data_IF_234032569052
#
_entry.id   IF_234032569052
#
_cell.length_a   1.000
_cell.length_b   1.000
_cell.length_c   1.000
_cell.angle_alpha   90.00
_cell.angle_beta   90.00
_cell.angle_gamma   90.00
#
_symmetry.space_group_name_H-M   'P 1'
#
loop_
_entity.id
_entity.type
_entity.pdbx_description
1 polymer ?
#
# COMPACT_ATOMS: atom_id res chain seq x y z
N UNK A 1 -19.72 -31.81 -25.21
CA UNK A 1 -19.32 -30.84 -24.30
C UNK A 1 -18.83 -29.20 -24.17
N UNK A 2 -19.77 -28.51 -24.63
CA UNK A 2 -19.72 -27.22 -24.80
C UNK A 2 -18.99 -26.43 -23.78
N UNK A 3 -17.50 -26.16 -23.53
CA UNK A 3 -17.04 -25.40 -22.42
C UNK A 3 -17.79 -23.98 -22.34
N UNK A 4 -19.17 -23.95 -22.10
CA UNK A 4 -19.39 -22.22 -21.91
C UNK A 4 -18.55 -21.04 -21.06
N UNK A 5 -17.82 -20.37 -22.00
CA UNK A 5 -16.94 -19.10 -21.71
C UNK A 5 -18.00 -18.32 -21.26
N UNK A 6 -17.79 -19.16 -19.64
CA UNK A 6 -18.25 -17.44 -19.05
C UNK A 6 -17.44 -16.58 -19.23
N UNK A 7 -18.33 -15.60 -20.19
CA UNK A 7 -18.20 -14.08 -20.03
C UNK A 7 -18.26 -13.57 -18.65
N UNK A 8 -16.57 -13.31 -18.35
CA UNK A 8 -16.44 -12.60 -17.40
C UNK A 8 -16.79 -11.14 -17.88
N UNK A 9 -17.63 -10.38 -17.53
CA UNK A 9 -17.57 -9.09 -17.70
C UNK A 9 -16.82 -8.57 -17.56
N UNK A 10 -15.86 -8.05 -18.76
CA UNK A 10 -14.21 -7.07 -18.00
C UNK A 10 -15.23 -5.89 -17.33
N UNK A 11 -14.86 -5.55 -16.41
CA UNK A 11 -15.01 -4.11 -15.65
C UNK A 11 -14.09 -3.61 -16.42
N UNK A 12 -14.13 -2.39 -17.08
CA UNK A 12 -13.15 -1.53 -17.38
C UNK A 12 -12.54 -1.29 -15.88
N UNK A 13 -11.04 -1.76 -15.68
CA UNK A 13 -10.38 -1.42 -14.15
C UNK A 13 -10.17 0.18 -14.38
N UNK A 14 -9.92 0.79 -13.46
CA UNK A 14 -9.85 2.01 -12.89
C UNK A 14 -9.35 1.96 -11.35
N UNK A 15 -8.08 2.22 -10.81
CA UNK A 15 -7.79 2.66 -9.91
C UNK A 15 -7.91 4.02 -9.36
N UNK A 16 -8.01 5.11 -10.10
CA UNK A 16 -8.51 6.37 -9.82
C UNK A 16 -10.21 6.29 -9.89
N UNK A 17 -10.66 5.60 -9.68
CA UNK A 17 -11.90 5.55 -9.72
C UNK A 17 -12.40 4.32 -8.42
N UNK A 18 -11.45 3.64 -7.95
CA UNK A 18 -11.62 2.49 -7.18
C UNK A 18 -12.26 1.60 -7.61
N UNK A 19 -12.27 1.37 -8.89
CA UNK A 19 -12.62 0.02 -9.37
C UNK A 19 -11.65 -1.15 -10.16
N UNK A 20 -11.93 -1.85 -8.78
CA UNK A 20 -10.80 -3.19 -8.87
C UNK A 20 -12.14 -4.20 -9.53
N UNK A 21 -11.09 -5.51 -10.40
CA UNK A 21 -11.30 -6.72 -10.48
C UNK A 21 -12.15 -7.23 -8.72
N UNK A 22 -13.34 -8.45 -8.93
CA UNK A 22 -14.18 -8.84 -8.10
C UNK A 22 -12.97 -9.84 -6.91
N UNK A 23 -11.76 -10.05 -7.90
CA UNK A 23 -10.72 -10.30 -6.93
C UNK A 23 -10.34 -10.46 -5.88
N UNK A 24 -10.22 -9.05 -6.13
CA UNK A 24 -9.92 -8.01 -4.70
C UNK A 24 -10.70 -7.39 -4.23
N UNK A 25 -11.62 -7.57 -3.91
CA UNK A 25 -13.48 -6.97 -3.60
C UNK A 25 -13.04 -7.31 -2.05
N UNK A 26 -12.17 -8.56 -1.42
CA UNK A 26 -11.81 -8.52 0.10
C UNK A 26 -10.57 -8.35 0.40
N UNK A 27 -9.64 -8.28 -0.70
CA UNK A 27 -8.26 -8.11 -0.56
C UNK A 27 -8.19 -7.32 0.34
N UNK A 28 -6.71 -7.18 1.11
CA UNK A 28 -5.94 -6.51 2.08
C UNK A 28 -4.23 -5.75 1.44
N UNK A 29 -4.53 -5.00 1.50
CA UNK A 29 -2.92 -4.04 0.76
C UNK A 29 -2.16 -4.01 1.88
N UNK A 30 -0.49 -4.29 1.45
CA UNK A 30 0.41 -4.12 2.19
C UNK A 30 1.10 -2.95 1.47
N UNK A 31 1.43 -2.35 2.88
CA UNK A 31 2.80 -0.66 2.41
C UNK A 31 3.97 -1.69 1.90
N UNK A 32 4.63 -0.74 1.13
CA UNK A 32 5.88 -0.86 0.87
C UNK A 32 7.07 -1.29 2.30
N UNK A 33 6.71 -0.79 3.11
CA UNK A 33 7.60 -0.81 4.13
C UNK A 33 6.94 -2.40 4.79
N UNK A 34 5.99 -2.80 5.03
CA UNK A 34 5.44 -4.16 5.04
C UNK A 34 5.93 -5.34 4.22
N UNK A 35 5.60 -5.11 3.35
CA UNK A 35 7.02 -5.73 2.14
C UNK A 35 7.99 -5.99 2.26
N UNK A 36 8.15 -4.96 2.58
CA UNK A 36 9.86 -5.19 2.59
C UNK A 36 10.56 -5.97 3.84
N UNK A 37 9.62 -5.82 5.22
CA UNK A 37 10.00 -6.51 6.50
C UNK A 37 9.60 -7.89 5.96
N UNK A 38 8.37 -8.09 5.33
CA UNK A 38 7.96 -9.84 4.94
C UNK A 38 9.52 -10.27 4.47
N UNK A 39 10.07 -9.52 2.99
CA UNK A 39 10.84 -10.55 2.69
C UNK A 39 12.33 -10.17 2.53
N UNK A 40 12.68 -9.69 3.73
CA UNK A 40 13.83 -9.33 5.31
C UNK A 40 13.67 -10.28 5.46
N UNK A 41 12.71 -10.61 6.29
CA UNK A 41 12.48 -12.35 7.52
C UNK A 41 12.35 -13.13 6.17
N UNK A 42 11.78 -13.59 5.07
CA UNK A 42 11.76 -14.27 4.07
C UNK A 42 13.34 -14.84 3.85
N UNK A 43 14.14 -14.10 3.14
CA UNK A 43 15.52 -14.00 3.04
C UNK A 43 16.40 -14.01 4.13
N UNK A 44 16.58 -13.65 5.40
CA UNK A 44 17.05 -14.10 6.54
C UNK A 44 16.86 -15.55 6.99
N UNK A 45 15.53 -16.24 6.82
CA UNK A 45 15.34 -17.49 6.73
C UNK A 45 16.35 -18.32 5.90
N UNK A 46 15.95 -17.79 4.61
CA UNK A 46 16.72 -18.68 3.32
C UNK A 46 18.24 -19.08 3.31
N UNK A 47 18.81 -17.66 4.09
CA UNK A 47 20.16 -17.84 4.56
C UNK A 47 20.56 -18.58 5.71
N UNK A 48 19.65 -18.60 6.67
CA UNK A 48 19.76 -19.41 7.79
C UNK A 48 19.51 -20.64 7.99
N UNK A 49 19.00 -20.98 6.77
CA UNK A 49 18.72 -22.53 5.97
C UNK A 49 20.01 -22.96 5.41
N UNK A 50 20.90 -22.35 5.22
CA UNK A 50 21.61 -22.84 4.12
C UNK A 50 21.03 -23.58 2.77
N UNK A 51 20.07 -23.11 2.95
CA UNK A 51 19.61 -23.55 1.07
C UNK A 51 20.72 -23.02 -0.26
N UNK A 52 21.43 -23.66 -0.77
CA UNK A 52 22.21 -23.62 -1.94
C UNK A 52 21.57 -22.81 -2.83
N UNK A 53 20.31 -23.18 -3.19
CA UNK A 53 19.35 -22.87 -4.45
C UNK A 53 19.17 -20.65 -3.77
N UNK A 54 19.24 -20.24 -5.09
CA UNK A 54 19.19 -18.91 -5.35
C UNK A 54 17.94 -17.92 -4.68
N UNK A 55 17.22 -17.18 -4.07
CA UNK A 55 16.41 -16.55 -4.43
C UNK A 55 15.36 -16.42 -5.63
N UNK A 56 14.29 -16.24 -5.92
CA UNK A 56 14.22 -16.03 -7.46
C UNK A 56 14.02 -14.62 -7.36
N UNK A 57 14.70 -14.21 -8.61
CA UNK A 57 15.02 -12.84 -8.92
C UNK A 57 13.62 -11.55 -9.28
N UNK A 58 12.53 -11.85 -9.05
CA UNK A 58 11.60 -11.38 -9.01
C UNK A 58 11.42 -10.99 -7.64
N UNK A 59 11.78 -11.78 -6.22
CA UNK A 59 12.07 -11.49 -4.93
C UNK A 59 12.89 -10.81 -5.07
N UNK A 60 14.19 -10.96 -5.56
CA UNK A 60 15.12 -9.95 -5.07
C UNK A 60 15.44 -8.37 -5.41
N UNK A 61 14.40 -8.45 -6.52
CA UNK A 61 14.11 -7.13 -7.12
C UNK A 61 13.33 -6.34 -6.09
N UNK A 62 12.19 -6.80 -6.07
CA UNK A 62 11.01 -6.59 -5.44
C UNK A 62 11.82 -6.39 -3.89
N UNK A 63 12.31 -6.83 -3.04
CA UNK A 63 13.21 -6.58 -2.23
C UNK A 63 14.36 -5.21 -2.37
N UNK A 64 14.92 -5.55 -3.47
CA UNK A 64 15.57 -3.75 -3.01
C UNK A 64 14.79 -2.66 -3.58
N UNK A 65 13.61 -3.40 -4.38
CA UNK A 65 12.79 -1.61 -4.33
C UNK A 65 12.07 -1.51 -2.83
N UNK A 66 11.48 -2.21 -2.31
CA UNK A 66 10.80 -2.11 -1.31
C UNK A 66 11.77 -1.84 -0.26
N UNK A 67 13.24 -2.15 0.23
CA UNK A 67 14.10 -1.44 0.79
C UNK A 67 14.52 0.04 0.17
N UNK A 68 14.40 0.76 -0.80
CA UNK A 68 14.79 1.51 -1.30
C UNK A 68 13.26 2.90 -0.70
N UNK A 69 12.64 2.39 -0.95
CA UNK A 69 11.52 3.23 -0.95
C UNK A 69 10.37 3.06 0.11
N UNK A 70 10.79 1.76 1.21
CA UNK A 70 10.04 2.17 2.60
C UNK A 70 10.48 3.63 3.19
N UNK A 71 8.96 3.81 3.28
CA UNK A 71 9.47 4.99 4.28
C UNK A 71 9.06 4.77 6.26
N UNK A 72 9.34 3.90 5.89
CA UNK A 72 8.95 3.71 7.51
C UNK A 72 9.69 2.36 7.83
N UNK A 73 11.13 2.09 8.47
CA UNK A 73 11.95 1.49 9.14
C UNK A 73 11.43 0.22 10.17
N UNK A 74 10.63 1.10 11.26
CA UNK A 74 10.83 0.37 12.15
C UNK A 74 9.30 -0.24 12.67
N UNK A 75 8.85 -1.07 12.91
CA UNK A 75 7.77 -2.58 12.75
C UNK A 75 6.76 -1.95 13.82
N UNK A 76 7.41 -0.80 14.96
CA UNK A 76 6.18 -0.12 15.49
C UNK A 76 5.66 1.13 15.04
N UNK A 77 6.30 1.48 14.34
CA UNK A 77 6.06 2.75 13.27
C UNK A 77 5.11 2.35 12.08
N UNK A 78 5.35 1.33 11.55
CA UNK A 78 4.60 0.84 10.39
C UNK A 78 3.31 0.47 11.27
N UNK A 79 3.33 -0.58 12.28
CA UNK A 79 1.74 -0.74 12.91
C UNK A 79 1.11 0.61 13.45
N UNK A 80 1.58 1.52 13.83
CA UNK A 80 1.22 2.86 14.27
C UNK A 80 0.37 2.86 12.91
N UNK A 81 1.10 3.48 11.71
CA UNK A 81 0.87 4.84 10.71
C UNK A 81 -0.54 3.55 9.83
N UNK A 82 -0.50 2.15 9.92
CA UNK A 82 -1.75 1.68 9.52
C UNK A 82 -3.08 1.19 10.58
N UNK A 83 -2.72 1.04 11.62
CA UNK A 83 -3.71 1.18 13.13
C UNK A 83 -4.02 2.72 12.73
N UNK A 84 -3.52 3.85 12.67
CA UNK A 84 -4.28 5.55 12.40
C UNK A 84 -4.97 5.13 11.17
N UNK A 85 -4.29 5.27 10.29
CA UNK A 85 -4.93 5.31 8.65
C UNK A 85 -6.17 4.45 8.73
N UNK A 86 -6.34 3.12 8.89
CA UNK A 86 -7.30 1.96 9.08
C UNK A 86 -8.59 2.78 9.76
N UNK A 87 -8.51 3.29 10.88
CA UNK A 87 -9.27 3.87 11.59
C UNK A 87 -10.17 5.38 10.96
N UNK A 88 -9.27 5.73 10.07
CA UNK A 88 -9.78 6.94 8.78
C UNK A 88 -10.87 6.34 7.89
N UNK A 89 -11.62 6.98 7.14
CA UNK A 89 -12.87 6.87 6.04
C UNK A 89 -11.87 6.15 4.67
N UNK A 90 -10.88 5.62 4.76
CA UNK A 90 -10.18 5.59 3.46
C UNK A 90 -10.56 3.69 3.15
N UNK A 91 -10.73 3.60 1.36
CA UNK A 91 -10.45 2.70 1.30
C UNK A 91 -9.14 2.05 1.05
N UNK A 92 -8.93 0.72 1.37
CA UNK A 92 -7.78 0.03 1.60
C UNK A 92 -6.42 -0.13 0.51
N UNK A 93 -6.94 0.93 -0.59
CA UNK A 93 -6.03 1.20 -1.42
C UNK A 93 -4.95 2.72 -1.54
N UNK A 94 -6.58 3.26 -0.92
CA UNK A 94 -6.06 4.58 -0.80
C UNK A 94 -5.18 4.97 0.54
N UNK A 95 -5.25 3.78 1.71
CA UNK A 95 -4.81 4.17 3.18
C UNK A 95 -3.20 3.72 2.53
N UNK A 96 -3.18 2.52 1.27
CA UNK A 96 -1.65 2.21 1.01
C UNK A 96 -1.11 2.95 0.06
N UNK A 97 -1.45 3.96 -0.25
CA UNK A 97 -1.44 5.26 -1.16
C UNK A 97 -0.75 6.66 -0.45
N UNK A 98 -1.26 6.38 0.51
CA UNK A 98 -1.24 7.31 1.16
C UNK A 98 0.13 7.69 2.08
N UNK A 99 -0.14 5.94 2.69
CA UNK A 99 1.34 5.31 3.62
C UNK A 99 2.72 5.09 2.38
N UNK A 100 2.44 4.50 1.25
CA UNK A 100 3.52 5.02 0.04
C UNK A 100 4.02 6.37 -0.16
N UNK A 101 3.20 6.71 -0.43
CA UNK A 101 3.64 7.97 -0.94
C UNK A 101 3.93 9.38 0.08
N UNK A 102 3.25 9.31 0.64
CA UNK A 102 3.13 10.77 2.25
C UNK A 102 3.29 11.65 1.23
N UNK A 103 2.34 12.17 0.77
CA UNK A 103 1.90 13.70 0.55
C UNK A 103 2.24 14.38 1.48
N UNK A 104 2.49 15.72 1.04
CA UNK A 104 2.77 17.04 2.14
C UNK A 104 1.53 17.70 1.89
N UNK A 105 0.78 17.48 1.50
CA UNK A 105 -0.64 18.40 0.99
C UNK A 105 -1.72 17.72 0.68
N UNK A 106 -3.32 18.35 1.03
CA UNK A 106 -4.15 17.63 0.32
C UNK A 106 -4.04 17.58 -0.90
N UNK A 107 -4.01 18.96 -1.46
CA UNK A 107 -3.74 19.53 -3.27
C UNK A 107 -3.06 17.93 -3.82
N UNK A 108 -1.43 17.91 -3.84
CA UNK A 108 -0.88 16.60 -3.94
C UNK A 108 -1.51 14.98 -3.28
N UNK A 109 -2.29 15.25 -2.65
CA UNK A 109 -2.76 14.10 -2.14
C UNK A 109 -3.86 13.67 -3.17
N UNK A 110 -4.90 14.38 -3.56
CA UNK A 110 -5.95 14.45 -4.23
C UNK A 110 -5.43 14.04 -5.80
N UNK A 111 -4.51 14.99 -5.85
CA UNK A 111 -3.43 14.66 -7.79
C UNK A 111 -3.21 13.71 -7.80
N UNK A 112 -2.48 12.88 -6.52
CA UNK A 112 -1.83 11.44 -6.48
C UNK A 112 -2.90 10.50 -6.48
N UNK A 113 -3.90 10.68 -5.85
CA UNK A 113 -4.76 9.87 -5.75
C UNK A 113 -5.96 10.30 -6.04
N UNK A 114 -7.00 10.36 -7.11
CA UNK A 114 -8.23 11.07 -7.26
C UNK A 114 -9.36 10.81 -6.62
N UNK A 115 -9.41 9.54 -6.50
CA UNK A 115 -11.02 9.37 -5.96
C UNK A 115 -10.89 9.56 -4.17
N UNK A 116 -10.28 10.09 -3.96
CA UNK A 116 -9.87 11.16 -2.07
C UNK A 116 -10.82 12.28 -2.87
N UNK A 117 -10.36 12.95 -4.00
CA UNK A 117 -11.46 13.87 -4.22
C UNK A 117 -12.89 14.31 -4.07
N UNK A 118 -13.54 12.90 -4.41
CA UNK A 118 -15.28 12.89 -3.70
C UNK A 118 -15.08 12.43 -2.42
N UNK A 119 -13.90 12.21 -1.78
CA UNK A 119 -14.41 11.53 -0.34
C UNK A 119 -13.97 12.54 0.51
N UNK A 120 -13.08 13.90 0.44
CA UNK A 120 -13.01 14.61 1.01
C UNK A 120 -13.00 16.16 0.24
N UNK A 121 -14.30 16.12 -0.41
CA UNK A 121 -14.47 17.54 -0.78
C UNK A 121 -15.16 18.66 0.02
N UNK A 122 -15.63 18.31 1.28
CA UNK A 122 -16.01 19.08 2.42
C UNK A 122 -15.58 18.93 3.09
N UNK A 123 -14.03 18.18 3.40
CA UNK A 123 -13.03 17.91 4.56
C UNK A 123 -11.82 17.96 4.19
N UNK A 124 -11.72 18.79 3.69
CA UNK A 124 -9.60 19.12 3.70
C UNK A 124 -9.03 19.10 4.51
N UNK A 125 -9.72 19.94 5.86
CA UNK A 125 -8.93 19.69 6.83
C UNK A 125 -8.27 18.74 7.61
N UNK A 126 -9.41 17.99 8.16
CA UNK A 126 -9.46 16.56 8.33
C UNK A 126 -8.25 16.07 7.13
N UNK A 127 -8.34 16.01 5.68
CA UNK A 127 -7.08 15.35 5.20
C UNK A 127 -6.19 15.58 5.46
N UNK A 128 -6.10 17.15 5.91
CA UNK A 128 -4.75 17.72 6.17
C UNK A 128 -3.95 17.08 7.31
N UNK A 129 -4.96 17.10 8.34
CA UNK A 129 -4.25 16.82 9.78
C UNK A 129 -3.80 15.29 9.78
N UNK A 130 -4.51 14.19 9.23
CA UNK A 130 -3.93 13.12 8.68
C UNK A 130 -2.21 13.22 8.09
N UNK A 131 -2.42 13.82 7.09
CA UNK A 131 -1.40 13.58 6.48
C UNK A 131 -0.39 14.78 6.76
N UNK A 132 -0.31 15.53 7.84
CA UNK A 132 0.75 15.69 8.86
C UNK A 132 0.74 14.60 10.14
N UNK A 133 0.31 14.17 10.42
CA UNK A 133 -0.06 12.72 11.46
C UNK A 133 0.97 11.91 11.14
N UNK A 134 0.70 11.60 9.12
CA UNK A 134 1.91 10.70 8.76
C UNK A 134 3.20 11.26 8.23
N UNK A 135 3.36 12.49 7.87
CA UNK A 135 4.63 12.96 7.71
C UNK A 135 5.10 13.05 9.24
N UNK A 136 4.52 13.54 10.46
CA UNK A 136 5.76 13.72 11.98
C UNK A 136 5.91 11.91 12.10
N UNK A 137 5.30 11.16 11.59
CA UNK A 137 5.81 9.20 11.76
C UNK A 137 6.75 8.92 10.63
N UNK A 138 7.21 9.75 9.57
CA UNK A 138 7.92 9.52 9.06
C UNK A 138 9.22 10.26 9.52
N UNK A 139 9.02 11.07 10.47
CA UNK A 139 10.50 12.08 10.42
C UNK A 139 11.14 11.51 12.20
N UNK A 140 10.23 11.02 12.68
CA UNK A 140 10.52 10.48 14.17
C UNK A 140 11.30 9.51 13.81
N UNK A 141 11.97 8.43 12.75
CA UNK A 141 12.29 7.37 12.62
C UNK A 141 14.08 7.53 12.37
#
# INVERSE_FOLDING_TARGET
>A
MAFSYVQTQQIEENAAELKFPKEFANAETLLTSEVYKLLDHRKTQHETANQDQELPAVLMKTYSYTQRFSKFKNRETISSVRNMLTNKKFHKFELAQIANLCPQNADEAKCLIPSLERRFEDDEDHLSDILDDVQTKKCYQ
#
